data_IF_220305341484
#
_entry.id   IF_220305341484
#
_cell.length_a   1.000
_cell.length_b   1.000
_cell.length_c   1.000
_cell.angle_alpha   90.00
_cell.angle_beta   90.00
_cell.angle_gamma   90.00
#
_symmetry.space_group_name_H-M   'P 1'
#
loop_
_entity.id
_entity.type
_entity.pdbx_description
1 polymer ?
#
# COMPACT_ATOMS: atom_id res chain seq x y z
N UNK A 1 1.54 6.57 33.02
CA UNK A 1 1.10 7.40 32.78
C UNK A 1 2.14 8.19 32.11
N UNK A 2 1.93 7.77 30.67
CA UNK A 2 2.84 8.83 29.64
C UNK A 2 2.28 9.92 28.90
N UNK A 3 2.91 10.94 29.73
CA UNK A 3 2.50 12.59 28.98
C UNK A 3 2.90 12.68 27.28
N UNK A 4 2.27 12.25 26.42
CA UNK A 4 2.12 12.51 25.38
C UNK A 4 2.55 14.37 25.50
N UNK A 5 3.87 14.78 24.83
CA UNK A 5 3.88 16.44 24.66
C UNK A 5 3.52 16.41 23.21
N UNK A 6 1.99 16.72 22.86
CA UNK A 6 1.85 17.56 21.81
C UNK A 6 3.14 18.67 21.34
N UNK A 7 4.13 18.73 20.23
CA UNK A 7 4.31 19.18 19.81
C UNK A 7 3.71 20.53 19.15
N UNK A 8 4.03 21.54 19.06
CA UNK A 8 3.35 23.27 18.89
C UNK A 8 2.90 23.18 17.34
N UNK A 9 1.15 24.05 17.58
CA UNK A 9 0.48 23.84 16.24
C UNK A 9 2.11 23.95 15.31
N UNK A 10 1.57 23.46 14.28
CA UNK A 10 2.73 23.72 13.27
C UNK A 10 2.05 24.60 12.50
N UNK A 11 3.52 25.88 11.86
CA UNK A 11 3.59 26.84 11.05
C UNK A 11 2.35 26.92 10.02
N UNK A 12 2.09 27.83 9.52
CA UNK A 12 1.25 27.64 8.40
C UNK A 12 2.09 27.75 7.29
N UNK A 13 3.19 27.93 7.60
CA UNK A 13 4.59 27.41 6.11
C UNK A 13 4.79 26.01 6.60
N UNK A 14 5.05 25.71 7.49
CA UNK A 14 5.07 24.24 7.41
C UNK A 14 3.79 23.47 6.99
N UNK A 15 2.72 23.55 7.39
CA UNK A 15 1.65 22.77 6.75
C UNK A 15 1.59 23.48 5.16
N UNK A 16 1.78 24.88 4.30
CA UNK A 16 2.24 24.74 3.06
C UNK A 16 2.96 23.60 2.32
N UNK A 17 4.30 23.73 3.40
CA UNK A 17 5.21 23.08 2.66
C UNK A 17 5.03 21.30 2.26
N UNK A 18 4.48 20.85 3.74
CA UNK A 18 3.59 19.66 3.67
C UNK A 18 2.39 19.33 2.53
N UNK A 19 1.66 20.33 2.39
CA UNK A 19 0.59 19.72 1.30
C UNK A 19 1.05 19.91 -0.15
N UNK A 20 2.28 20.67 -0.18
CA UNK A 20 2.75 20.68 -1.59
C UNK A 20 3.54 19.57 -1.53
N UNK A 21 4.10 19.07 -0.94
CA UNK A 21 5.07 17.61 -1.15
C UNK A 21 3.81 16.78 -1.71
N UNK A 22 2.51 16.61 -0.13
CA UNK A 22 1.49 15.66 -1.06
C UNK A 22 1.16 15.52 -2.26
N UNK A 23 0.86 17.10 -2.87
CA UNK A 23 0.20 17.10 -3.87
C UNK A 23 1.32 16.75 -5.00
N UNK A 24 2.53 16.97 -4.86
CA UNK A 24 3.72 16.43 -5.97
C UNK A 24 3.77 14.98 -5.95
N UNK A 25 3.55 14.18 -4.65
CA UNK A 25 3.68 12.65 -4.28
C UNK A 25 2.51 12.15 -5.45
N UNK A 26 1.30 12.82 -4.92
CA UNK A 26 -0.22 12.42 -5.26
C UNK A 26 -0.46 12.51 -7.01
N UNK A 27 0.09 13.39 -7.87
CA UNK A 27 0.52 13.44 -9.01
C UNK A 27 1.29 12.24 -10.07
N UNK A 28 1.90 12.28 -9.15
CA UNK A 28 2.97 10.29 -9.20
C UNK A 28 1.88 9.46 -9.30
N UNK A 29 0.83 9.28 -8.32
CA UNK A 29 0.44 8.49 -7.99
C UNK A 29 -0.82 7.48 -8.97
N UNK A 30 -0.42 6.43 -9.55
CA UNK A 30 -1.79 5.65 -10.65
C UNK A 30 -2.05 5.18 -10.16
N UNK A 31 -3.40 4.95 -10.23
CA UNK A 31 -4.53 4.12 -9.53
C UNK A 31 -4.89 3.07 -10.47
N UNK A 32 -4.40 2.09 -10.33
CA UNK A 32 -5.11 0.57 -10.79
C UNK A 32 -6.72 0.49 -11.02
N UNK A 33 -7.23 0.70 -12.05
CA UNK A 33 -8.77 0.24 -11.97
C UNK A 33 -9.04 -0.99 -12.10
N UNK A 34 -9.87 -1.80 -11.97
CA UNK A 34 -10.45 -3.07 -11.90
C UNK A 34 -11.70 -3.36 -12.74
N UNK A 35 -11.03 -2.39 -14.16
CA UNK A 35 -12.38 -3.31 -15.05
C UNK A 35 -12.20 -4.82 -15.89
N UNK A 36 -13.17 -4.86 -15.47
CA UNK A 36 -13.73 -6.40 -16.20
C UNK A 36 -13.34 -7.63 -15.37
N UNK A 37 -13.38 -8.89 -15.92
CA UNK A 37 -13.50 -10.10 -15.26
C UNK A 37 -12.42 -10.83 -13.97
N UNK A 38 -11.68 -9.82 -13.87
CA UNK A 38 -10.56 -10.10 -12.90
C UNK A 38 -11.11 -10.49 -11.16
N UNK A 39 -12.10 -9.72 -11.23
CA UNK A 39 -12.67 -10.02 -9.81
C UNK A 39 -12.82 -11.43 -9.66
N UNK A 40 -13.05 -12.54 -10.07
CA UNK A 40 -13.11 -14.02 -10.12
C UNK A 40 -11.78 -14.20 -9.52
N UNK A 41 -10.58 -13.95 -10.25
CA UNK A 41 -9.14 -14.18 -10.47
C UNK A 41 -8.48 -13.81 -8.71
N UNK A 42 -8.97 -12.42 -8.39
CA UNK A 42 -8.60 -11.97 -7.02
C UNK A 42 -9.63 -12.74 -5.75
N UNK A 43 -10.89 -12.82 -6.14
CA UNK A 43 -11.67 -13.82 -5.32
C UNK A 43 -10.77 -15.13 -4.71
N UNK A 44 -10.60 -15.92 -6.26
CA UNK A 44 -10.04 -16.99 -5.77
C UNK A 44 -8.82 -16.99 -4.87
N UNK A 45 -7.97 -16.04 -5.70
CA UNK A 45 -6.55 -15.88 -4.56
C UNK A 45 -6.92 -15.06 -3.11
N UNK A 46 -7.88 -14.31 -2.83
CA UNK A 46 -7.91 -14.18 -1.80
C UNK A 46 -8.48 -15.73 -0.79
N UNK A 47 -9.34 -16.63 -1.62
CA UNK A 47 -9.31 -17.75 -0.74
C UNK A 47 -8.00 -18.18 -0.28
N UNK A 48 -7.20 -18.89 -1.60
CA UNK A 48 -6.09 -19.43 -1.95
C UNK A 48 -5.49 -19.05 -0.39
N UNK A 49 -5.05 -17.99 -0.75
CA UNK A 49 -4.12 -17.26 0.88
C UNK A 49 -4.14 -16.49 1.60
N UNK A 50 -6.26 -17.02 2.21
CA UNK A 50 -6.49 -16.48 3.14
C UNK A 50 -6.83 -14.69 3.45
N UNK A 51 -6.81 -14.43 2.08
CA UNK A 51 -6.13 -12.82 2.59
C UNK A 51 -7.59 -12.22 2.27
N UNK A 52 -7.58 -10.80 3.10
CA UNK A 52 -9.45 -10.27 2.59
C UNK A 52 -9.06 -10.12 0.71
N UNK A 53 -10.66 -9.70 0.07
CA UNK A 53 -10.24 -9.50 -0.94
C UNK A 53 -9.54 -8.24 -1.55
N UNK A 54 -9.48 -7.40 -0.68
CA UNK A 54 -8.70 -6.42 -0.87
C UNK A 54 -7.44 -6.39 -0.81
N UNK A 55 -6.82 -7.05 0.44
CA UNK A 55 -5.33 -7.70 0.41
C UNK A 55 -5.16 -8.67 -0.79
N UNK A 56 -5.80 -9.44 -1.39
CA UNK A 56 -5.34 -10.01 -2.13
C UNK A 56 -5.42 -9.52 -3.67
N UNK A 57 -6.66 -8.17 -4.28
CA UNK A 57 -6.36 -6.94 -5.25
C UNK A 57 -5.01 -6.93 -5.01
N UNK A 58 -4.37 -6.09 -4.20
CA UNK A 58 -2.82 -5.73 -4.16
C UNK A 58 -2.15 -6.81 -5.16
N UNK A 59 -2.30 -8.15 -4.28
CA UNK A 59 -1.28 -9.01 -4.49
C UNK A 59 -1.25 -9.81 -6.21
N UNK A 60 -2.51 -9.71 -6.12
CA UNK A 60 -3.04 -10.02 -7.75
C UNK A 60 -2.33 -9.18 -8.79
N UNK A 61 -2.56 -7.83 -8.63
CA UNK A 61 -2.29 -6.60 -9.37
C UNK A 61 -0.17 -6.56 -9.76
N UNK A 62 -0.12 -6.91 -8.47
CA UNK A 62 1.61 -7.06 -8.04
C UNK A 62 1.96 -8.32 -9.09
N UNK A 63 1.62 -9.29 -8.90
CA UNK A 63 1.56 -10.45 -9.98
C UNK A 63 1.44 -10.45 -11.18
N UNK A 64 0.57 -9.33 -11.62
CA UNK A 64 0.05 -9.08 -12.87
C UNK A 64 1.13 -8.68 -13.78
N UNK A 65 1.42 -7.39 -12.66
CA UNK A 65 2.63 -6.41 -14.13
C UNK A 65 4.17 -6.84 -13.41
N UNK A 66 4.11 -7.76 -12.61
CA UNK A 66 5.53 -8.25 -11.44
C UNK A 66 5.91 -6.98 -10.81
N UNK A 67 4.75 -6.12 -10.47
CA UNK A 67 5.18 -4.81 -8.90
C UNK A 67 6.20 -6.19 -7.90
N UNK A 68 7.06 -4.75 -7.13
CA UNK A 68 7.22 -5.17 -5.75
C UNK A 68 5.95 -4.59 -4.58
N UNK A 69 5.56 -5.17 -3.92
CA UNK A 69 4.38 -4.84 -2.44
C UNK A 69 5.00 -4.17 -1.35
N UNK A 70 4.49 -2.76 -1.18
CA UNK A 70 4.78 -2.49 0.10
C UNK A 70 3.64 -2.17 0.86
N UNK A 71 4.47 -2.62 1.99
CA UNK A 71 2.82 -3.16 2.95
C UNK A 71 3.37 -3.42 4.42
N UNK A 72 2.53 -2.64 5.42
CA UNK A 72 3.12 -3.16 7.48
C UNK A 72 2.71 -4.39 7.73
N UNK A 73 1.73 -4.80 6.86
CA UNK A 73 0.46 -5.74 7.29
C UNK A 73 1.54 -7.23 6.78
N UNK A 74 1.41 -7.91 7.86
CA UNK A 74 2.36 -9.28 7.95
C UNK A 74 1.95 -10.25 7.06
N UNK A 75 0.63 -10.78 7.01
CA UNK A 75 -0.41 -11.75 6.59
C UNK A 75 -0.09 -11.49 5.00
N UNK A 76 -0.23 -9.77 4.59
CA UNK A 76 -0.32 -10.26 3.39
C UNK A 76 1.44 -9.93 2.64
N UNK A 77 2.38 -9.32 3.52
CA UNK A 77 3.74 -9.31 3.11
C UNK A 77 4.13 -11.31 3.05
N UNK A 78 3.57 -11.86 3.90
CA UNK A 78 3.95 -13.36 3.87
C UNK A 78 3.42 -14.32 2.80
N UNK A 79 2.23 -13.89 2.60
CA UNK A 79 1.71 -14.43 1.57
C UNK A 79 2.03 -13.63 -0.04
N UNK A 80 2.50 -12.24 -0.33
CA UNK A 80 3.55 -11.40 -1.31
C UNK A 80 4.81 -12.81 -1.91
N UNK A 81 5.52 -12.68 -0.48
CA UNK A 81 6.52 -13.54 -0.39
C UNK A 81 6.41 -15.23 -0.69
N UNK A 82 5.38 -15.76 -0.47
CA UNK A 82 5.01 -17.54 -1.10
C UNK A 82 4.31 -17.11 -2.12
N UNK A 83 3.85 -16.24 -3.00
CA UNK A 83 3.86 -15.50 -4.77
C UNK A 83 5.55 -15.21 -4.69
N UNK A 84 6.10 -15.40 -4.70
CA UNK A 84 7.42 -14.80 -5.58
C UNK A 84 7.28 -13.61 -5.35
N UNK A 85 6.57 -12.30 -4.68
CA UNK A 85 6.61 -10.97 -5.06
C UNK A 85 7.34 -10.35 -3.89
N UNK A 86 8.49 -9.28 -4.23
CA UNK A 86 9.57 -8.77 -3.98
C UNK A 86 8.35 -7.80 -2.74
N UNK A 87 8.87 -7.85 -1.67
CA UNK A 87 8.21 -6.84 -0.54
C UNK A 87 8.99 -6.08 0.14
N UNK A 88 8.63 -4.56 0.04
CA UNK A 88 9.10 -3.67 0.40
C UNK A 88 9.35 -3.14 1.85
N UNK A 89 9.54 -2.45 2.54
CA UNK A 89 9.42 -1.75 4.20
C UNK A 89 8.78 -0.17 3.58
N UNK A 90 8.59 0.24 4.20
CA UNK A 90 7.80 1.76 4.03
C UNK A 90 8.98 2.52 4.34
N UNK A 91 9.75 2.43 4.69
CA UNK A 91 11.23 3.01 6.07
C UNK A 91 12.02 2.77 4.60
N UNK A 92 12.12 1.93 3.65
CA UNK A 92 12.90 2.00 2.41
C UNK A 92 12.21 2.40 1.39
N UNK A 93 11.11 2.81 0.96
CA UNK A 93 10.62 3.17 0.05
C UNK A 93 10.44 4.53 -0.50
N UNK A 94 10.55 5.25 0.50
CA UNK A 94 10.59 6.71 0.53
C UNK A 94 12.07 7.23 0.75
#
# INVERSE_FOLDING_TARGET
>A
MVKRNYKNPSTRDEIKTLLQAYEKISEQLTTLNSAGNKMLDVFELAKKENLTFYDASYLYYCLLYNFSLVTEDKQLAAAARKNSISVMDIDKWI
#
